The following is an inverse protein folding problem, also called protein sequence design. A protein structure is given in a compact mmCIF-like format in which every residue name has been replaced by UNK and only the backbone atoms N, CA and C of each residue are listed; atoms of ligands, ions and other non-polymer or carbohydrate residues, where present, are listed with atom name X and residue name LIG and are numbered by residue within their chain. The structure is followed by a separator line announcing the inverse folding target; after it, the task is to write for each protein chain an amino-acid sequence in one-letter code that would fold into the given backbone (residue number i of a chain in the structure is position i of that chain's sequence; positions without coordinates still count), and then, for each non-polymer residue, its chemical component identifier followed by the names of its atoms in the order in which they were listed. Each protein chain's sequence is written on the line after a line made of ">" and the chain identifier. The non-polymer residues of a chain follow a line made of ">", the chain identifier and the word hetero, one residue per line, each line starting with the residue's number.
data_IF_080839936388
#
_entry.id   IF_080839936388
#
_cell.length_a   1.000
_cell.length_b   1.000
_cell.length_c   1.000
_cell.angle_alpha   90.00
_cell.angle_beta   90.00
_cell.angle_gamma   90.00
#
_symmetry.space_group_name_H-M   'P 1'
#
loop_
_entity.id
_entity.type
_entity.pdbx_description
1 polymer ?
#
# COMPACT_ATOMS: atom_id res chain seq x y z
N UNK A 1 7.73 26.16 -1.05
CA UNK A 1 8.20 25.06 -0.36
C UNK A 1 8.72 23.98 -1.05
N UNK A 2 9.91 24.22 -0.90
CA UNK A 2 11.17 22.99 -1.31
C UNK A 2 10.91 21.89 -0.91
N UNK A 3 10.71 20.85 -2.04
CA UNK A 3 10.25 19.60 -1.73
C UNK A 3 11.03 18.85 -0.89
N UNK A 4 10.63 17.94 0.05
CA UNK A 4 11.00 16.74 0.52
C UNK A 4 11.83 15.98 -0.52
N UNK A 5 12.89 16.40 -1.31
CA UNK A 5 14.38 15.87 -1.48
C UNK A 5 15.27 14.97 -1.15
N UNK A 6 15.40 13.67 -1.13
CA UNK A 6 16.45 12.87 -0.69
C UNK A 6 17.41 12.80 -1.96
N UNK A 7 18.66 13.04 -2.01
CA UNK A 7 20.12 12.52 -2.39
C UNK A 7 20.78 11.45 -2.14
N UNK A 8 22.08 10.86 -2.29
CA UNK A 8 22.49 9.99 -1.74
C UNK A 8 23.94 10.62 -2.27
N UNK A 9 24.73 11.04 -1.22
CA UNK A 9 26.11 11.66 -1.10
C UNK A 9 26.87 10.81 -0.13
N UNK A 10 28.12 10.23 -0.42
CA UNK A 10 28.81 9.19 -0.26
C UNK A 10 28.30 8.28 1.03
N UNK A 11 27.10 7.46 0.55
CA UNK A 11 26.68 6.73 0.99
C UNK A 11 25.82 6.65 2.01
N UNK A 12 25.19 8.75 2.16
CA UNK A 12 24.37 8.98 2.88
C UNK A 12 22.98 10.01 2.00
N UNK A 13 21.79 9.78 3.40
CA UNK A 13 20.87 10.31 2.73
C UNK A 13 21.33 11.56 2.90
N UNK A 14 21.35 12.80 1.92
CA UNK A 14 20.91 14.17 2.11
C UNK A 14 19.97 15.07 1.69
N UNK A 15 19.74 16.06 2.40
CA UNK A 15 18.20 16.79 1.79
C UNK A 15 19.12 18.14 0.85
N UNK A 16 17.95 18.53 0.39
CA UNK A 16 18.29 19.75 -0.52
C UNK A 16 18.89 20.95 0.11
N UNK A 17 19.82 20.72 1.20
CA UNK A 17 20.81 21.54 1.72
C UNK A 17 21.96 20.90 2.04
N UNK A 18 22.40 19.84 1.82
CA UNK A 18 23.17 18.87 1.54
C UNK A 18 23.47 17.97 3.09
N UNK A 19 22.31 18.09 4.23
CA UNK A 19 22.32 17.83 5.51
C UNK A 19 21.97 15.99 5.26
N UNK A 20 23.01 15.63 5.97
CA UNK A 20 22.47 14.18 6.20
C UNK A 20 21.33 14.02 6.79
N UNK A 21 20.27 13.21 6.66
CA UNK A 21 19.18 12.95 6.71
C UNK A 21 19.37 11.49 7.55
N UNK A 22 18.77 11.33 8.84
CA UNK A 22 18.39 9.91 9.46
C UNK A 22 17.66 9.48 8.74
N UNK A 23 16.98 8.41 8.31
CA UNK A 23 15.62 8.31 8.58
C UNK A 23 15.21 7.36 9.48
N UNK A 24 14.35 7.50 10.09
CA UNK A 24 13.43 7.05 11.71
C UNK A 24 12.19 6.92 10.93
N UNK A 25 12.15 5.00 10.83
CA UNK A 25 10.83 5.08 10.09
C UNK A 25 10.15 3.91 10.96
N UNK A 26 8.47 3.91 10.32
CA UNK A 26 7.99 2.93 11.05
C UNK A 26 6.95 2.37 9.93
N UNK A 27 6.40 1.19 10.12
CA UNK A 27 5.55 0.70 9.48
C UNK A 27 3.75 1.25 9.30
N UNK A 28 3.83 1.59 8.20
CA UNK A 28 2.15 1.83 8.02
C UNK A 28 1.52 0.36 7.02
N UNK A 29 1.22 -0.59 8.47
CA UNK A 29 0.46 -1.79 7.72
C UNK A 29 -0.98 -1.62 7.97
N UNK A 30 -1.12 -1.24 9.31
CA UNK A 30 -2.69 -1.73 10.16
C UNK A 30 -3.16 -2.79 9.78
N UNK A 31 -4.56 -3.14 8.87
CA UNK A 31 -5.01 -4.35 8.50
C UNK A 31 -4.69 -4.44 6.87
N UNK A 32 -3.22 -4.12 6.43
CA UNK A 32 -3.21 -3.75 4.83
C UNK A 32 -3.31 -5.02 4.34
N UNK A 33 -3.00 -6.02 4.83
CA UNK A 33 -3.08 -7.26 3.74
C UNK A 33 -4.42 -8.05 4.12
N UNK A 34 -5.38 -7.61 4.94
CA UNK A 34 -7.14 -8.07 4.30
C UNK A 34 -7.85 -7.11 4.13
N UNK A 35 -8.70 -7.49 3.10
CA UNK A 35 -9.69 -6.77 2.65
C UNK A 35 -10.62 -6.00 3.69
N UNK A 36 -10.88 -4.30 3.57
CA UNK A 36 -12.44 -4.27 4.00
C UNK A 36 -13.72 -4.38 3.64
N UNK A 37 -13.86 -5.02 2.43
CA UNK A 37 -15.03 -5.78 2.10
C UNK A 37 -14.75 -7.33 0.92
N UNK A 38 -15.18 -8.33 1.54
CA UNK A 38 -15.61 -8.65 2.79
C UNK A 38 -14.72 -8.30 4.08
N UNK A 39 -14.98 -8.10 5.22
CA UNK A 39 -14.20 -8.23 6.29
C UNK A 39 -13.60 -9.15 6.70
N UNK A 40 -13.25 -10.43 6.23
CA UNK A 40 -12.32 -11.56 6.33
C UNK A 40 -10.97 -11.51 5.84
N UNK A 41 -10.52 -12.89 6.41
CA UNK A 41 -9.41 -13.22 5.10
C UNK A 41 -9.47 -13.79 3.82
N UNK A 42 -8.81 -12.94 2.91
CA UNK A 42 -8.66 -13.03 1.73
C UNK A 42 -8.74 -14.40 0.79
N UNK A 43 -8.22 -15.38 1.95
CA UNK A 43 -8.13 -16.69 1.70
C UNK A 43 -8.83 -17.87 2.59
N UNK A 44 -9.99 -17.59 2.12
CA UNK A 44 -11.31 -18.87 2.99
C UNK A 44 -10.80 -19.88 2.30
N UNK A 45 -10.82 -21.40 2.80
CA UNK A 45 -10.23 -22.61 2.79
C UNK A 45 -11.14 -23.14 1.39
N UNK A 46 -12.41 -22.48 1.45
CA UNK A 46 -13.60 -23.21 0.34
C UNK A 46 -13.48 -22.37 -0.48
N UNK A 47 -12.90 -21.22 -0.75
CA UNK A 47 -12.61 -20.74 -2.09
C UNK A 47 -11.27 -19.56 -2.14
N UNK A 48 -9.94 -20.26 -1.87
CA UNK A 48 -8.88 -19.94 -2.29
C UNK A 48 -8.51 -19.04 -3.50
N UNK A 49 -9.52 -19.57 -4.83
CA UNK A 49 -9.17 -18.98 -5.84
C UNK A 49 -10.12 -18.25 -6.15
N UNK A 50 -11.18 -17.61 -5.24
CA UNK A 50 -12.36 -16.39 -5.64
C UNK A 50 -12.04 -15.37 -5.17
N UNK A 51 -11.03 -14.49 -5.83
CA UNK A 51 -10.83 -12.90 -5.24
C UNK A 51 -11.51 -11.83 -5.92
N UNK A 52 -12.07 -12.38 -6.98
CA UNK A 52 -12.99 -11.07 -7.77
C UNK A 52 -13.75 -10.42 -6.90
N UNK A 53 -13.95 -10.18 -5.58
CA UNK A 53 -15.13 -9.77 -5.05
C UNK A 53 -14.50 -8.79 -3.82
N UNK A 54 -13.14 -8.30 -3.70
CA UNK A 54 -12.76 -7.92 -2.56
C UNK A 54 -12.05 -6.62 -3.01
N UNK A 55 -12.33 -5.75 -1.45
CA UNK A 55 -11.75 -4.10 -1.38
C UNK A 55 -10.63 -3.99 -0.61
N UNK A 56 -9.88 -3.01 -0.66
CA UNK A 56 -9.18 -2.45 0.46
C UNK A 56 -9.35 -1.32 0.64
N UNK A 57 -10.66 -0.80 0.06
CA UNK A 57 -10.51 0.63 0.61
C UNK A 57 -11.04 1.26 1.93
N UNK A 58 -10.07 1.91 2.54
CA UNK A 58 -10.01 2.12 3.81
C UNK A 58 -8.89 1.43 4.84
N UNK A 59 -8.27 0.69 3.79
CA UNK A 59 -7.08 0.24 4.38
C UNK A 59 -5.79 1.13 4.25
N UNK A 60 -4.49 1.31 5.02
CA UNK A 60 -4.40 0.32 6.42
C UNK A 60 -5.60 0.93 7.17
N UNK A 61 -5.51 1.98 7.36
CA UNK A 61 -6.85 2.62 7.94
C UNK A 61 -7.41 3.73 6.86
N UNK A 62 -8.86 4.12 7.79
CA UNK A 62 -9.90 5.09 6.85
C UNK A 62 -9.11 6.40 6.60
N UNK A 63 -8.97 6.78 5.61
CA UNK A 63 -8.08 8.47 5.12
C UNK A 63 -8.67 9.71 6.23
N UNK A 64 -9.91 8.84 6.23
CA UNK A 64 -10.52 10.61 7.41
C UNK A 64 -9.69 10.57 9.03
N UNK A 65 -9.02 9.32 9.30
CA UNK A 65 -7.93 9.08 10.23
C UNK A 65 -6.70 9.49 10.11
N UNK A 66 -6.02 9.53 8.66
CA UNK A 66 -4.58 10.58 8.61
C UNK A 66 -4.02 10.92 8.96
N UNK A 67 -4.76 12.47 9.30
CA UNK A 67 -4.55 13.49 9.95
C UNK A 67 -4.25 13.36 11.36
N UNK A 68 -5.12 12.07 12.35
CA UNK A 68 -5.01 11.93 13.45
C UNK A 68 -3.64 11.16 13.83
N UNK A 69 -3.30 9.91 12.85
CA UNK A 69 -2.02 9.06 12.85
C UNK A 69 -0.83 9.62 12.72
N UNK A 70 -0.58 10.65 11.81
CA UNK A 70 0.28 11.12 10.98
C UNK A 70 0.56 12.49 11.82
N UNK A 71 -0.28 12.69 12.73
CA UNK A 71 0.15 13.53 13.66
C UNK A 71 0.56 12.93 14.46
N UNK A 72 0.48 11.94 15.23
CA UNK A 72 1.01 10.97 16.35
C UNK A 72 1.74 10.56 16.06
N UNK A 73 2.21 10.49 15.02
CA UNK A 73 3.81 9.59 14.40
C UNK A 73 4.94 10.63 14.62
N UNK A 74 4.40 12.12 13.68
CA UNK A 74 4.90 12.67 14.05
C UNK A 74 5.85 13.62 15.49
N UNK A 75 4.96 13.68 16.09
CA UNK A 75 5.12 13.86 17.90
C UNK A 75 5.61 12.46 18.16
N UNK A 76 5.86 11.52 17.96
CA UNK A 76 6.97 10.45 18.36
C UNK A 76 8.56 10.82 17.71
N UNK A 77 8.73 11.32 16.74
CA UNK A 77 9.66 11.66 16.16
C UNK A 77 10.25 10.78 14.93
N UNK A 78 9.05 10.82 14.55
CA UNK A 78 8.87 9.77 12.75
C UNK A 78 9.68 10.74 12.13
N UNK A 79 10.17 10.52 11.12
CA UNK A 79 10.20 11.40 9.78
C UNK A 79 9.92 10.63 8.35
N UNK A 80 9.89 9.22 8.75
CA UNK A 80 9.81 8.17 7.43
C UNK A 80 8.76 7.44 7.48
N UNK A 81 7.82 6.70 6.50
CA UNK A 81 6.87 5.63 6.46
C UNK A 81 6.94 4.91 5.81
N UNK A 82 6.82 3.59 6.27
CA UNK A 82 6.79 2.48 4.90
C UNK A 82 4.96 2.14 5.07
N UNK A 83 4.71 2.29 3.92
CA UNK A 83 3.53 2.13 3.47
C UNK A 83 3.41 1.41 2.93
N UNK A 84 2.75 -0.07 3.74
CA UNK A 84 2.82 -1.44 3.38
C UNK A 84 1.48 -1.50 2.50
N UNK A 85 1.16 -2.41 1.22
CA UNK A 85 0.00 -2.31 0.89
C UNK A 85 -0.05 -3.79 -0.18
N UNK A 86 -0.74 -4.53 -0.70
CA UNK A 86 -0.61 -6.33 -1.36
C UNK A 86 -0.84 -5.48 -2.82
N UNK A 87 -0.75 -6.71 -3.95
CA UNK A 87 -0.72 -6.34 -5.02
C UNK A 87 -2.34 -6.53 -5.60
N UNK A 88 -3.12 -7.47 -4.64
CA UNK A 88 -4.78 -7.85 -4.73
C UNK A 88 -5.19 -6.42 -4.28
N UNK A 89 -4.80 -5.88 -3.71
CA UNK A 89 -5.62 -3.91 -3.14
C UNK A 89 -5.40 -3.21 -4.21
N UNK A 90 -4.69 -3.24 -5.25
CA UNK A 90 -4.38 -2.24 -6.54
C UNK A 90 -5.62 -3.36 -7.45
N UNK A 91 -5.17 -4.84 -7.97
CA UNK A 91 -5.54 -5.87 -8.87
C UNK A 91 -6.61 -6.84 -8.73
N UNK A 92 -7.30 -6.49 -7.44
CA UNK A 92 -8.12 -7.39 -7.02
C UNK A 92 -9.10 -8.03 -7.75
N UNK A 93 -9.52 -7.53 -9.06
CA UNK A 93 -9.82 -7.85 -10.18
C UNK A 93 -9.77 -8.87 -11.38
N UNK A 94 -7.89 -8.67 -11.56
CA UNK A 94 -7.79 -9.25 -12.41
C UNK A 94 -6.21 -8.64 -12.83
N UNK A 95 -5.41 -9.19 -13.45
CA UNK A 95 -4.29 -8.36 -14.28
C UNK A 95 -4.68 -7.44 -15.04
N UNK A 96 -3.81 -6.42 -14.36
CA UNK A 96 -4.50 -4.57 -15.41
C UNK A 96 -5.75 -4.51 -15.16
N UNK A 97 -6.76 -5.16 -14.43
CA UNK A 97 -7.98 -4.32 -13.76
C UNK A 97 -7.82 -3.66 -12.35
N UNK A 98 -7.51 -2.26 -12.54
CA UNK A 98 -7.10 -1.42 -10.99
C UNK A 98 -8.66 -1.10 -10.85
N UNK A 99 -8.08 -1.06 -9.03
CA UNK A 99 -9.23 -0.48 -8.42
C UNK A 99 -8.87 1.08 -8.16
N UNK A 100 -9.33 1.29 -8.81
CA UNK A 100 -9.29 3.56 -8.71
C UNK A 100 -9.61 3.79 -7.53
N UNK A 101 -10.42 3.36 -6.93
CA UNK A 101 -11.27 4.36 -5.71
C UNK A 101 -10.13 3.62 -4.73
N UNK A 102 -9.68 2.67 -4.42
CA UNK A 102 -8.27 2.34 -3.66
C UNK A 102 -7.15 2.89 -3.98
N UNK A 103 -6.65 3.10 -4.99
CA UNK A 103 -5.43 4.26 -5.71
C UNK A 103 -5.85 6.00 -5.49
N UNK A 104 -7.10 6.26 -5.46
CA UNK A 104 -7.47 7.52 -5.38
C UNK A 104 -7.46 7.84 -3.53
N UNK A 105 -8.08 7.27 -2.94
CA UNK A 105 -7.99 7.03 -1.70
C UNK A 105 -6.92 7.28 -1.05
N UNK A 106 -5.71 6.01 -2.06
CA UNK A 106 -4.11 6.06 -1.35
C UNK A 106 -3.30 7.25 -1.50
N UNK A 107 -3.48 7.50 -2.18
CA UNK A 107 -3.22 9.30 -2.85
C UNK A 107 -3.34 10.23 -1.58
N UNK A 108 -4.29 10.27 -1.29
CA UNK A 108 -5.08 11.17 -0.60
C UNK A 108 -4.27 10.95 0.85
N UNK A 109 -4.55 9.87 1.13
CA UNK A 109 -3.42 9.42 2.42
C UNK A 109 -2.18 9.36 2.11
N UNK A 110 -1.09 9.64 1.14
CA UNK A 110 -0.28 9.94 0.65
C UNK A 110 0.29 11.36 1.36
N UNK A 111 -0.93 12.25 0.17
CA UNK A 111 -0.78 13.70 0.65
C UNK A 111 -1.30 13.95 2.17
N UNK A 112 -1.70 13.15 3.11
CA UNK A 112 -1.58 14.01 4.19
C UNK A 112 -0.72 13.56 4.73
N UNK A 113 0.48 12.20 4.71
CA UNK A 113 1.37 12.10 5.28
C UNK A 113 2.99 13.10 4.78
N UNK A 114 2.68 13.77 3.46
CA UNK A 114 3.57 14.38 2.83
C UNK A 114 3.57 15.85 3.65
N UNK A 115 2.01 16.31 4.23
CA UNK A 115 1.81 17.49 4.29
C UNK A 115 2.74 17.36 6.04
N UNK A 116 2.58 16.23 6.83
CA UNK A 116 3.43 16.14 8.11
C UNK A 116 4.53 16.16 8.08
N UNK A 117 5.49 16.04 6.31
CA UNK A 117 7.15 16.10 6.53
C UNK A 117 7.02 14.89 6.24
N UNK A 118 6.59 13.58 6.16
CA UNK A 118 6.84 12.67 6.08
C UNK A 118 7.68 11.89 4.41
N UNK A 119 8.75 11.19 5.04
CA UNK A 119 9.56 10.57 3.45
C UNK A 119 8.91 9.04 3.40
N UNK A 120 8.47 9.00 2.55
CA UNK A 120 7.34 7.56 2.23
C UNK A 120 8.10 6.41 1.59
N UNK A 121 8.26 5.26 2.21
CA UNK A 121 8.70 4.22 1.22
C UNK A 121 7.29 3.04 0.98
N UNK A 122 7.50 3.33 -0.27
CA UNK A 122 5.62 2.41 -0.95
C UNK A 122 6.44 1.04 -0.82
N UNK A 123 5.57 -0.03 -0.33
CA UNK A 123 6.33 -1.37 -0.07
C UNK A 123 4.59 -2.29 -0.61
N UNK A 124 4.72 -3.09 -2.09
CA UNK A 124 3.86 -3.64 -2.41
C UNK A 124 3.99 -4.93 -1.73
N UNK A 125 3.71 -5.61 -0.53
CA UNK A 125 3.88 -6.35 0.20
C UNK A 125 2.97 -7.35 0.37
N UNK A 126 3.45 -8.47 -0.73
CA UNK A 126 2.56 -9.64 -1.43
C UNK A 126 3.40 -11.14 -0.76
N UNK A 127 2.54 -11.66 0.02
CA UNK A 127 3.07 -13.01 0.72
C UNK A 127 2.71 -14.22 -0.47
N UNK A 128 1.49 -13.84 -0.68
CA UNK A 128 0.76 -15.33 -1.48
C UNK A 128 0.02 -14.37 -2.66
N UNK A 129 0.45 -14.75 -3.99
CA UNK A 129 0.09 -13.68 -5.07
C UNK A 129 -1.36 -14.82 -5.25
N UNK A 130 -2.71 -14.77 -5.21
CA UNK A 130 -3.97 -14.95 -5.63
C UNK A 130 -4.24 -14.93 -7.40
N UNK A 131 -3.70 -13.84 -7.71
CA UNK A 131 -4.29 -13.26 -9.00
C UNK A 131 -3.76 -14.34 -9.81
N UNK A 132 -2.47 -14.96 -10.15
CA UNK A 132 -1.95 -15.68 -10.84
C UNK A 132 -2.37 -16.89 -10.89
N UNK A 133 -3.17 -17.46 -9.88
CA UNK A 133 -4.16 -18.82 -9.83
C UNK A 133 -5.76 -18.57 -10.73
N UNK A 134 -6.63 -17.25 -10.71
CA UNK A 134 -7.42 -17.07 -11.56
C UNK A 134 -6.92 -17.22 -13.42
N UNK A 135 -6.00 -16.57 -13.22
CA UNK A 135 -5.24 -16.54 -14.65
C UNK A 135 -5.16 -17.86 -15.58
N UNK A 136 -4.66 -19.02 -14.56
CA UNK A 136 -4.96 -20.57 -15.07
C UNK A 136 -5.74 -21.28 -15.44
N UNK A 137 -7.21 -20.29 -14.70
CA UNK A 137 -8.11 -21.42 -14.74
C UNK A 137 -8.55 -20.86 -16.64
N UNK A 138 -8.57 -19.77 -16.56
CA UNK A 138 -9.41 -18.95 -17.90
C UNK A 138 -8.49 -20.06 -19.29
N UNK A 139 -7.12 -20.23 -18.90
CA UNK A 139 -7.01 -20.67 -19.91
C UNK A 139 -6.92 -22.45 -20.13
N UNK A 140 -7.95 -22.38 -18.90
CA UNK A 140 -8.46 -24.56 -19.36
C UNK A 140 -9.47 -25.08 -20.39
N UNK A 141 -10.09 -23.71 -20.44
CA UNK A 141 -11.34 -24.68 -21.33
C UNK A 141 -11.32 -23.73 -22.64
N UNK A 142 -10.50 -24.27 -23.42
CA UNK A 142 -10.30 -24.81 -24.71
C UNK A 142 -10.55 -26.37 -24.94
N UNK A 143 -12.32 -26.29 -25.34
CA UNK A 143 -12.89 -27.55 -25.82
C UNK A 143 -11.72 -28.45 -26.79
N UNK A 144 -11.47 -29.33 -26.95
CA UNK A 144 -10.73 -30.56 -27.92
C UNK A 144 -12.35 -30.33 -28.97
N UNK A 145 -12.33 -29.46 -30.27
CA UNK A 145 -13.86 -29.76 -31.21
C UNK A 145 -13.17 -31.41 -31.29
#
# INVERSE_FOLDING_TARGET
>A
MTGLRLTIEDGKFCDGQGRQVILRGINVAGEAKYPSSPDQPSHVPDDFFDGDHVSFVGRPFPKEEAHLHFSRLKRCGYNTIRYVFTWEAIEAAGPGIYDEAWIDETIEVLRAAKSYGFYIFMDPHQDVVRTLASVSRSRRTVEPG
#
